data_IF_198434151907
#
_entry.id   IF_198434151907
#
_cell.length_a   1.000
_cell.length_b   1.000
_cell.length_c   1.000
_cell.angle_alpha   90.00
_cell.angle_beta   90.00
_cell.angle_gamma   90.00
#
_symmetry.space_group_name_H-M   'P 1'
#
loop_
_entity.id
_entity.type
_entity.pdbx_description
1 polymer ?
#
# COMPACT_ATOMS: atom_id res chain seq x y z
N UNK A 1 -6.49 -22.15 18.93
CA UNK A 1 -5.61 -21.13 18.64
C UNK A 1 -7.29 -20.45 18.47
N UNK A 2 -7.12 -18.50 18.24
CA UNK A 2 -8.22 -17.80 17.76
C UNK A 2 -9.53 -18.24 16.95
N UNK A 3 -8.80 -18.92 15.30
CA UNK A 3 -9.40 -19.22 14.73
C UNK A 3 -10.27 -21.06 15.29
N UNK A 4 -10.28 -21.62 16.60
CA UNK A 4 -10.63 -22.96 17.08
C UNK A 4 -12.19 -22.76 16.41
N UNK A 5 -12.70 -21.51 16.83
CA UNK A 5 -14.26 -21.66 16.40
C UNK A 5 -14.38 -21.89 14.46
N UNK A 6 -15.00 -22.89 14.32
CA UNK A 6 -15.27 -23.78 13.07
C UNK A 6 -15.28 -22.54 11.69
N UNK A 7 -16.24 -21.64 12.11
CA UNK A 7 -16.79 -20.38 11.58
C UNK A 7 -15.61 -19.77 10.90
N UNK A 8 -14.56 -19.13 12.04
CA UNK A 8 -13.70 -17.91 11.81
C UNK A 8 -12.49 -18.79 10.77
N UNK A 9 -11.89 -19.87 10.61
CA UNK A 9 -11.51 -20.48 9.91
C UNK A 9 -12.16 -21.61 8.69
N UNK A 10 -13.22 -21.25 8.17
CA UNK A 10 -14.07 -21.52 7.38
C UNK A 10 -14.44 -20.28 6.56
N UNK A 11 -14.68 -18.85 6.90
CA UNK A 11 -14.69 -17.33 6.59
C UNK A 11 -13.00 -17.44 6.20
N UNK A 12 -12.01 -17.49 6.73
CA UNK A 12 -10.42 -17.75 6.13
C UNK A 12 -10.23 -18.14 5.01
N UNK A 13 -10.41 -19.50 4.83
CA UNK A 13 -10.68 -20.23 3.82
C UNK A 13 -11.78 -19.76 2.57
N UNK A 14 -12.90 -19.43 2.90
CA UNK A 14 -13.56 -18.84 1.65
C UNK A 14 -12.97 -17.62 1.28
N UNK A 15 -12.31 -16.67 2.36
CA UNK A 15 -12.14 -15.89 1.59
C UNK A 15 -10.57 -16.14 0.75
N UNK A 16 -9.95 -17.17 1.23
CA UNK A 16 -8.59 -17.41 -0.02
C UNK A 16 -9.09 -17.77 -1.15
N UNK A 17 -10.27 -18.67 -0.80
CA UNK A 17 -10.56 -19.46 -2.56
C UNK A 17 -11.00 -18.42 -3.09
N UNK A 18 -11.82 -17.15 -2.76
CA UNK A 18 -12.44 -16.48 -3.13
C UNK A 18 -11.90 -15.26 -4.12
N UNK A 19 -10.48 -15.09 -3.50
CA UNK A 19 -9.62 -14.37 -3.69
C UNK A 19 -8.92 -14.97 -5.37
N UNK A 20 -8.49 -16.37 -5.17
CA UNK A 20 -7.79 -16.88 -5.86
C UNK A 20 -8.68 -17.18 -7.22
N UNK A 21 -10.17 -17.17 -6.86
CA UNK A 21 -11.31 -17.25 -8.26
C UNK A 21 -11.16 -16.27 -8.92
N UNK A 22 -11.13 -14.83 -8.38
CA UNK A 22 -11.00 -13.59 -8.93
C UNK A 22 -9.84 -13.38 -9.65
N UNK A 23 -8.92 -14.49 -9.02
CA UNK A 23 -6.97 -13.87 -10.57
C UNK A 23 -7.59 -14.90 -11.77
N UNK A 24 -6.24 -13.90 -12.85
CA UNK A 24 -6.09 -14.45 -14.28
C UNK A 24 -5.78 -15.47 -13.95
N UNK A 25 -5.98 -16.92 -14.85
CA UNK A 25 -5.33 -17.83 -15.22
C UNK A 25 -4.18 -18.02 -14.87
N UNK A 26 -3.42 -16.79 -15.72
CA UNK A 26 -1.70 -16.64 -15.90
C UNK A 26 -1.02 -16.48 -14.31
N UNK A 27 -2.29 -15.93 -13.68
CA UNK A 27 -1.20 -15.40 -12.17
C UNK A 27 -0.75 -16.86 -11.59
N UNK A 28 0.25 -16.15 -10.67
CA UNK A 28 1.16 -17.23 -9.89
C UNK A 28 0.54 -16.99 -8.52
N UNK A 29 -0.18 -18.18 -7.35
CA UNK A 29 -0.21 -18.05 -6.00
C UNK A 29 0.86 -18.81 -5.48
N UNK A 30 0.86 -18.75 -4.30
CA UNK A 30 1.24 -19.25 -3.05
C UNK A 30 0.18 -18.95 -2.06
N UNK A 31 0.72 -20.49 -0.48
CA UNK A 31 -0.20 -20.23 0.33
C UNK A 31 0.77 -21.01 1.49
N UNK A 32 0.61 -19.91 2.19
CA UNK A 32 1.44 -19.86 3.68
C UNK A 32 0.26 -20.00 5.13
N UNK A 33 0.01 -21.36 5.47
CA UNK A 33 -0.77 -21.15 6.80
C UNK A 33 0.12 -20.82 7.90
N UNK A 34 -0.33 -19.99 9.06
CA UNK A 34 0.51 -20.13 10.46
C UNK A 34 -0.35 -20.45 11.49
N UNK A 35 0.35 -20.57 12.22
CA UNK A 35 -0.19 -21.07 14.11
C UNK A 35 0.59 -21.25 15.01
N UNK A 36 1.62 -22.26 15.78
CA UNK A 36 2.43 -22.50 16.56
C UNK A 36 3.72 -22.08 15.48
N UNK A 37 3.08 -22.42 14.22
CA UNK A 37 4.11 -23.03 13.21
C UNK A 37 4.18 -22.46 12.30
N UNK A 38 4.98 -22.23 11.08
CA UNK A 38 4.76 -21.70 9.57
C UNK A 38 4.83 -22.61 8.94
N UNK A 39 3.83 -23.06 8.29
CA UNK A 39 3.40 -23.93 6.84
C UNK A 39 3.37 -23.65 5.80
N UNK A 40 4.25 -23.67 4.61
CA UNK A 40 3.73 -23.52 3.42
C UNK A 40 2.43 -24.88 2.51
N UNK A 41 1.89 -24.41 2.42
CA UNK A 41 0.24 -25.60 1.76
C UNK A 41 0.16 -25.36 0.31
N UNK A 42 1.00 -23.98 -0.20
CA UNK A 42 0.91 -24.27 -1.58
C UNK A 42 2.04 -23.81 -1.81
N UNK A 43 3.46 -24.11 -3.01
CA UNK A 43 4.52 -23.57 -3.28
C UNK A 43 3.76 -22.88 -4.38
N UNK A 44 4.42 -22.01 -5.19
CA UNK A 44 4.26 -20.99 -6.28
C UNK A 44 3.67 -22.51 -7.58
N UNK A 45 2.15 -21.35 -7.78
CA UNK A 45 1.45 -22.31 -8.57
C UNK A 45 0.55 -21.41 -9.81
N UNK A 46 0.28 -21.72 -10.76
CA UNK A 46 -0.72 -21.34 -11.72
C UNK A 46 -1.74 -21.22 -11.02
N UNK A 47 -2.52 -19.86 -11.34
CA UNK A 47 -3.97 -19.99 -10.61
C UNK A 47 -4.91 -20.67 -11.62
N UNK A 48 -4.38 -21.35 -12.81
CA UNK A 48 -5.39 -22.11 -13.46
C UNK A 48 -5.45 -23.51 -13.32
N UNK A 49 -4.41 -24.00 -11.74
CA UNK A 49 -5.46 -25.42 -10.87
C UNK A 49 -5.90 -24.84 -9.90
N UNK A 50 -6.91 -24.14 -10.18
CA UNK A 50 -8.04 -24.40 -8.89
C UNK A 50 -8.48 -25.06 -8.13
N UNK A 51 -9.19 -25.77 -8.90
CA UNK A 51 -9.54 -27.17 -8.24
C UNK A 51 -7.99 -28.09 -6.98
N UNK A 52 -7.36 -28.04 -7.41
CA UNK A 52 -6.07 -28.20 -6.53
C UNK A 52 -5.43 -27.44 -5.36
N UNK A 53 -5.36 -25.86 -6.00
CA UNK A 53 -5.29 -24.84 -4.73
C UNK A 53 -6.65 -24.38 -3.87
N UNK A 54 -7.81 -24.85 -4.55
CA UNK A 54 -9.21 -24.92 -3.50
C UNK A 54 -8.89 -25.97 -2.46
N UNK A 55 -8.43 -27.30 -2.58
CA UNK A 55 -8.29 -28.24 -2.18
C UNK A 55 -7.22 -28.43 -1.04
N UNK A 56 -6.08 -27.68 -1.45
CA UNK A 56 -4.78 -27.11 -0.48
C UNK A 56 -5.61 -26.05 0.45
N UNK A 57 -6.10 -25.38 0.38
CA UNK A 57 -7.15 -24.42 1.33
C UNK A 57 -7.79 -25.25 1.83
N UNK A 58 -8.68 -26.06 1.65
CA UNK A 58 -9.36 -26.71 2.82
C UNK A 58 -8.51 -27.66 3.46
N UNK A 59 -7.38 -28.27 3.44
CA UNK A 59 -6.86 -28.48 4.15
C UNK A 59 -5.92 -28.20 4.71
N UNK A 60 -6.01 -27.02 5.19
CA UNK A 60 -5.46 -26.17 6.08
C UNK A 60 -6.18 -26.69 7.70
N UNK A 61 -5.21 -26.59 9.18
CA UNK A 61 -6.26 -26.75 10.42
C UNK A 61 -5.35 -25.95 10.85
N UNK A 62 -6.64 -25.28 11.98
CA UNK A 62 -6.02 -24.74 13.21
C UNK A 62 -4.88 -25.02 14.14
N UNK A 63 -3.83 -24.56 14.72
CA UNK A 63 -3.03 -24.94 15.80
C UNK A 63 -3.36 -23.89 17.18
N UNK A 64 -2.45 -23.66 17.68
CA UNK A 64 -2.73 -22.89 19.39
C UNK A 64 -2.17 -21.63 19.28
N UNK A 65 -1.35 -21.04 18.69
CA UNK A 65 -0.54 -19.69 18.75
C UNK A 65 -0.88 -19.04 17.62
N UNK A 66 -0.24 -17.98 16.93
CA UNK A 66 -0.67 -16.99 15.77
C UNK A 66 0.96 -16.61 15.85
N UNK A 67 2.02 -17.17 14.97
CA UNK A 67 3.52 -16.81 14.54
C UNK A 67 3.52 -15.83 13.22
N UNK A 68 2.51 -14.75 13.56
CA UNK A 68 1.87 -13.93 12.39
C UNK A 68 2.94 -13.39 11.19
N UNK A 69 4.44 -12.97 12.44
CA UNK A 69 5.68 -12.12 11.49
C UNK A 69 6.22 -13.05 10.48
N UNK A 70 6.32 -14.38 11.33
CA UNK A 70 7.12 -15.73 10.66
C UNK A 70 5.99 -16.12 9.23
N UNK A 71 5.03 -16.20 9.46
CA UNK A 71 3.89 -16.33 8.40
C UNK A 71 4.07 -15.46 6.86
N UNK A 72 4.72 -13.81 7.87
CA UNK A 72 4.40 -12.91 6.69
C UNK A 72 5.82 -13.00 5.93
N UNK A 73 6.41 -13.14 6.98
CA UNK A 73 8.28 -13.10 6.33
C UNK A 73 8.09 -14.62 5.35
N UNK A 74 7.50 -15.47 5.54
CA UNK A 74 7.66 -16.65 4.40
C UNK A 74 7.00 -16.18 3.50
N UNK A 75 5.96 -15.55 3.53
CA UNK A 75 5.08 -15.68 2.28
C UNK A 75 5.83 -14.19 1.24
N UNK A 76 6.69 -13.58 1.93
CA UNK A 76 7.36 -12.67 1.32
C UNK A 76 8.89 -13.55 0.87
N UNK A 77 9.15 -14.51 1.80
CA UNK A 77 10.30 -15.52 0.63
C UNK A 77 9.37 -15.85 -0.61
N UNK A 78 8.36 -16.51 -0.56
CA UNK A 78 7.69 -17.37 -1.86
C UNK A 78 7.39 -15.84 -2.88
N UNK A 79 7.30 -14.69 -2.52
CA UNK A 79 6.78 -14.23 -3.98
C UNK A 79 8.37 -13.51 -4.30
N UNK A 80 9.55 -13.56 -3.56
CA UNK A 80 10.58 -13.17 -4.30
C UNK A 80 11.06 -14.35 -4.76
N UNK A 81 10.83 -15.83 -4.89
CA UNK A 81 11.18 -16.47 -5.30
C UNK A 81 10.46 -17.04 -6.61
N UNK A 82 9.36 -16.34 -6.87
CA UNK A 82 8.40 -16.17 -7.89
C UNK A 82 8.76 -15.08 -8.81
N UNK A 83 9.34 -13.91 -8.25
CA UNK A 83 9.51 -12.98 -8.44
C UNK A 83 11.04 -12.46 -9.87
N UNK A 84 12.08 -13.78 -8.75
CA UNK A 84 12.89 -14.25 -9.82
C UNK A 84 13.02 -14.92 -11.24
N UNK A 85 11.78 -15.22 -11.04
CA UNK A 85 11.60 -16.36 -12.49
C UNK A 85 10.25 -15.71 -13.50
N UNK A 86 10.34 -14.82 -12.92
CA UNK A 86 9.01 -14.07 -13.50
C UNK A 86 9.58 -12.59 -14.43
N UNK A 87 8.88 -11.99 -15.49
CA UNK A 87 9.43 -10.90 -16.27
C UNK A 87 8.96 -9.71 -15.16
N UNK A 88 9.83 -8.41 -16.09
CA UNK A 88 9.55 -6.84 -15.65
C UNK A 88 8.48 -6.12 -15.06
N UNK A 89 7.10 -6.91 -15.60
CA UNK A 89 5.98 -6.42 -15.59
C UNK A 89 5.26 -7.17 -14.45
N UNK A 90 5.62 -7.83 -13.44
CA UNK A 90 4.74 -8.58 -12.65
C UNK A 90 4.02 -7.88 -11.31
N UNK A 91 2.84 -7.74 -10.95
CA UNK A 91 2.42 -7.29 -10.07
C UNK A 91 2.54 -8.27 -8.87
N UNK A 92 3.26 -7.74 -7.60
CA UNK A 92 3.32 -8.79 -6.55
C UNK A 92 2.78 -8.41 -4.96
N UNK A 93 1.53 -9.17 -4.86
CA UNK A 93 0.81 -9.14 -3.40
C UNK A 93 1.24 -9.91 -2.89
N UNK A 94 1.34 -9.62 -1.01
CA UNK A 94 1.17 -10.68 0.06
C UNK A 94 -0.32 -10.13 0.55
N UNK A 95 -1.21 -10.75 1.01
CA UNK A 95 -2.56 -10.70 1.39
C UNK A 95 -2.67 -11.34 2.28
N UNK A 96 -2.78 -10.92 4.00
CA UNK A 96 -2.49 -11.54 5.18
C UNK A 96 -4.43 -11.91 5.90
N UNK A 97 -4.29 -12.69 6.02
CA UNK A 97 -5.83 -13.31 6.48
C UNK A 97 -5.98 -13.85 7.93
N UNK A 98 -6.45 -13.79 9.20
CA UNK A 98 -6.12 -13.82 10.21
C UNK A 98 -7.34 -12.90 11.28
N UNK A 99 -7.80 -14.20 12.13
CA UNK A 99 -8.51 -13.88 13.02
C UNK A 99 -7.84 -13.21 14.60
N UNK A 100 -6.59 -13.36 15.23
CA UNK A 100 -6.41 -13.39 15.77
C UNK A 100 -4.76 -12.68 16.56
N UNK A 101 -4.53 -12.71 17.87
CA UNK A 101 -3.18 -11.81 17.75
C UNK A 101 -2.29 -12.59 17.69
N UNK A 102 -1.30 -12.01 17.45
CA UNK A 102 0.26 -12.14 17.24
C UNK A 102 0.81 -12.65 18.45
N UNK A 103 1.32 -13.59 18.79
CA UNK A 103 1.56 -14.20 20.43
C UNK A 103 2.60 -15.41 20.30
N UNK A 104 3.70 -14.84 19.31
CA UNK A 104 4.61 -15.83 18.51
C UNK A 104 5.33 -14.69 18.55
N UNK A 105 7.00 -14.79 19.57
CA UNK A 105 7.78 -13.40 19.12
C UNK A 105 8.66 -13.90 17.41
N UNK A 106 8.65 -12.67 16.81
CA UNK A 106 8.71 -11.36 17.37
C UNK A 106 7.21 -10.81 17.10
N UNK A 107 6.65 -10.15 17.66
CA UNK A 107 5.00 -10.03 17.78
C UNK A 107 4.85 -8.15 18.51
N UNK A 108 6.33 -7.56 18.52
CA UNK A 108 5.71 -6.08 18.38
C UNK A 108 5.32 -5.31 17.15
N UNK A 109 4.58 -4.09 17.23
CA UNK A 109 4.40 -3.39 16.70
C UNK A 109 5.37 -3.05 15.57
N UNK A 110 6.65 -2.40 16.09
CA UNK A 110 7.59 -2.02 15.46
C UNK A 110 8.32 -3.01 14.51
N UNK A 111 8.21 -4.22 15.24
CA UNK A 111 8.78 -5.57 13.91
C UNK A 111 7.80 -5.88 13.10
N UNK A 112 6.84 -5.70 12.72
CA UNK A 112 5.74 -5.47 11.75
C UNK A 112 5.73 -4.48 10.87
N UNK A 113 6.20 -3.50 11.55
CA UNK A 113 6.33 -2.05 10.45
C UNK A 113 7.60 -2.21 10.03
N UNK A 114 8.70 -2.85 10.84
CA UNK A 114 10.25 -2.35 9.66
C UNK A 114 9.73 -3.97 8.57
N UNK A 115 9.46 -5.40 9.07
CA UNK A 115 9.09 -6.16 7.92
C UNK A 115 8.15 -5.73 7.07
N UNK A 116 6.98 -4.83 6.96
CA UNK A 116 6.08 -4.60 6.07
C UNK A 116 7.25 -3.35 5.12
N UNK A 117 7.71 -2.50 5.57
CA UNK A 117 8.99 -1.13 4.82
C UNK A 117 9.78 -2.39 4.21
N UNK A 118 10.28 -3.44 4.55
CA UNK A 118 11.38 -4.05 3.92
C UNK A 118 10.27 -4.74 2.26
N UNK A 119 9.06 -5.28 2.88
CA UNK A 119 8.32 -6.01 1.75
C UNK A 119 8.01 -4.96 1.14
N UNK A 120 7.63 -3.66 1.11
CA UNK A 120 7.17 -2.73 0.18
C UNK A 120 8.52 -2.42 -0.97
N UNK A 121 9.69 -1.86 0.10
CA UNK A 121 10.80 -1.85 -0.70
C UNK A 121 11.38 -2.81 -1.79
N UNK A 122 11.13 -4.09 -1.64
CA UNK A 122 11.55 -4.95 -2.86
C UNK A 122 9.71 -5.24 -3.72
N UNK A 123 9.01 -4.04 -3.99
CA UNK A 123 8.09 -3.59 -4.65
C UNK A 123 6.72 -4.63 -4.21
N UNK A 124 6.69 -5.13 -3.23
CA UNK A 124 5.58 -6.02 -3.13
C UNK A 124 4.73 -5.04 -2.21
N UNK A 125 3.26 -5.49 -2.15
CA UNK A 125 2.64 -4.57 -1.48
C UNK A 125 1.77 -5.75 -0.73
N UNK A 126 1.81 -5.10 0.64
CA UNK A 126 1.05 -5.87 1.51
C UNK A 126 -0.66 -5.53 1.96
N UNK A 127 -1.76 -6.15 1.84
CA UNK A 127 -2.30 -5.54 2.53
C UNK A 127 -2.95 -7.12 3.36
N UNK A 128 -4.03 -6.31 4.70
CA UNK A 128 -4.44 -6.85 5.50
C UNK A 128 -6.09 -7.16 5.58
N UNK A 129 -6.59 -8.61 6.18
CA UNK A 129 -7.64 -9.15 6.32
C UNK A 129 -7.95 -9.52 7.79
N UNK A 130 -9.09 -8.56 8.54
CA UNK A 130 -8.89 -9.38 9.95
C UNK A 130 -10.68 -9.46 10.14
N UNK A 131 -10.71 -11.04 10.69
CA UNK A 131 -11.85 -11.52 10.65
C UNK A 131 -12.66 -11.92 12.29
N UNK A 132 -13.97 -10.78 12.85
CA UNK A 132 -14.20 -11.18 13.87
C UNK A 132 -13.74 -10.11 14.59
N UNK A 133 -13.14 -10.00 15.91
CA UNK A 133 -13.71 -9.18 16.91
C UNK A 133 -12.14 -9.10 17.84
N UNK A 134 -11.62 -10.12 17.73
CA UNK A 134 -10.75 -11.13 18.50
C UNK A 134 -8.67 -10.62 18.18
N UNK A 135 -8.52 -9.88 17.10
CA UNK A 135 -7.36 -9.14 16.70
C UNK A 135 -7.16 -8.47 17.02
N UNK A 136 -5.20 -8.16 16.48
CA UNK A 136 -4.59 -6.97 16.66
C UNK A 136 -4.73 -6.04 15.54
N UNK A 137 -5.80 -5.05 15.67
CA UNK A 137 -6.34 -3.98 14.76
C UNK A 137 -5.15 -2.96 14.43
N UNK A 138 -4.70 -2.88 15.09
CA UNK A 138 -3.37 -2.02 15.13
C UNK A 138 -2.37 -2.28 14.15
N UNK A 139 -1.41 -3.62 14.73
CA UNK A 139 -0.44 -4.69 13.55
C UNK A 139 -1.19 -4.41 12.44
N UNK A 140 -2.66 -4.82 12.24
CA UNK A 140 -2.75 -5.36 10.44
C UNK A 140 -2.69 -3.84 10.20
N UNK A 141 -3.39 -2.76 10.20
CA UNK A 141 -3.21 -1.54 10.17
C UNK A 141 -1.80 -1.14 9.89
N UNK A 142 -1.05 -0.85 10.57
CA UNK A 142 0.36 -0.48 10.19
C UNK A 142 0.71 -1.19 9.12
N UNK A 143 0.58 -2.52 9.89
CA UNK A 143 1.11 -3.63 8.26
C UNK A 143 0.78 -3.49 6.98
N UNK A 144 -0.94 -2.87 6.53
CA UNK A 144 -1.24 -2.29 5.57
C UNK A 144 -0.60 -1.14 5.24
N UNK A 145 -0.65 -0.04 5.87
CA UNK A 145 0.13 1.11 6.11
C UNK A 145 1.30 1.15 5.09
N UNK A 146 2.13 0.85 6.11
CA UNK A 146 3.64 0.88 5.57
C UNK A 146 3.90 -0.57 4.58
N UNK A 147 3.06 -1.31 4.52
CA UNK A 147 3.62 -2.30 2.74
C UNK A 147 2.61 -1.72 1.73
N UNK A 148 1.89 -0.71 2.16
CA UNK A 148 0.95 0.47 0.77
C UNK A 148 0.01 -0.45 0.45
N UNK A 149 -0.71 -1.43 0.98
CA UNK A 149 -1.97 -1.89 0.51
C UNK A 149 -3.23 -1.60 1.33
N UNK A 150 -3.89 -2.32 1.27
CA UNK A 150 -5.50 -1.72 2.00
C UNK A 150 -5.47 -2.33 3.25
N UNK A 151 -6.12 -2.42 4.60
CA UNK A 151 -6.69 -3.03 5.59
C UNK A 151 -8.35 -3.29 5.79
N UNK A 152 -8.40 -4.31 5.81
CA UNK A 152 -10.25 -4.61 6.14
C UNK A 152 -10.72 -5.60 7.06
N UNK A 153 -11.77 -5.19 7.65
CA UNK A 153 -12.34 -5.94 8.58
C UNK A 153 -13.65 -6.70 8.45
N UNK A 154 -13.56 -8.56 8.38
CA UNK A 154 -14.64 -9.09 8.21
C UNK A 154 -15.16 -9.66 9.54
N UNK A 155 -16.38 -8.78 9.17
CA UNK A 155 -17.40 -9.31 10.70
C UNK A 155 -18.05 -10.79 10.72
N UNK A 156 -18.85 -10.53 8.85
CA UNK A 156 -19.94 -11.41 8.74
C UNK A 156 -19.53 -12.06 7.05
N UNK A 157 -20.42 -12.95 6.70
CA UNK A 157 -19.79 -13.47 5.42
C UNK A 157 -20.07 -12.39 4.04
N UNK A 158 -21.33 -11.64 4.67
CA UNK A 158 -21.02 -10.34 3.39
C UNK A 158 -20.16 -9.59 2.88
N UNK A 159 -19.86 -8.97 4.10
CA UNK A 159 -18.49 -8.29 3.99
C UNK A 159 -17.26 -9.03 3.55
N UNK A 160 -17.51 -10.12 3.55
CA UNK A 160 -16.51 -11.04 2.98
C UNK A 160 -16.42 -11.00 1.53
N UNK A 161 -17.67 -10.84 1.25
CA UNK A 161 -17.62 -11.50 -0.24
C UNK A 161 -17.42 -9.65 -0.81
N UNK A 162 -17.44 -8.49 0.12
CA UNK A 162 -17.07 -6.98 -0.59
C UNK A 162 -15.98 -7.02 -0.41
N UNK A 163 -15.41 -7.06 0.80
CA UNK A 163 -14.04 -6.76 0.93
C UNK A 163 -13.00 -7.68 -0.55
N UNK A 164 -13.50 -8.90 -0.39
CA UNK A 164 -12.89 -10.12 -1.59
C UNK A 164 -12.33 -9.38 -2.75
N UNK A 165 -13.86 -8.91 -3.28
CA UNK A 165 -14.50 -7.85 -4.63
C UNK A 165 -13.50 -7.03 -4.60
N UNK A 166 -13.62 -6.19 -3.99
CA UNK A 166 -12.65 -5.02 -3.90
C UNK A 166 -11.06 -5.55 -4.14
N UNK A 167 -10.81 -6.17 -3.22
CA UNK A 167 -9.38 -6.37 -3.21
C UNK A 167 -8.90 -7.35 -4.87
N UNK A 168 -9.81 -8.29 -5.16
CA UNK A 168 -9.59 -8.59 -6.39
C UNK A 168 -9.71 -7.72 -7.43
N UNK A 169 -10.79 -6.67 -7.74
CA UNK A 169 -10.71 -5.75 -8.57
C UNK A 169 -9.91 -4.34 -8.30
N UNK A 170 -9.25 -4.23 -7.26
CA UNK A 170 -7.46 -3.82 -7.37
C UNK A 170 -6.73 -4.26 -7.57
N UNK A 171 -5.98 -5.52 -7.15
CA UNK A 171 -5.40 -6.05 -7.64
C UNK A 171 -5.37 -6.10 -9.52
N UNK A 172 -6.66 -6.36 -9.98
CA UNK A 172 -6.60 -5.96 -11.82
C UNK A 172 -6.43 -4.55 -12.13
N UNK A 173 -6.90 -4.01 -11.55
CA UNK A 173 -7.05 -2.69 -11.83
C UNK A 173 -5.51 -1.54 -11.34
N UNK A 174 -4.80 -2.24 -10.64
CA UNK A 174 -3.52 -1.82 -10.19
C UNK A 174 -2.19 -1.55 -12.02
N UNK A 175 -2.08 -0.30 -11.98
CA UNK A 175 -1.04 0.14 -12.84
C UNK A 175 0.17 0.14 -12.88
N UNK A 176 0.49 0.71 -11.42
CA UNK A 176 2.29 0.97 -11.31
C UNK A 176 2.14 0.77 -9.56
N UNK A 177 2.74 0.07 -9.10
CA UNK A 177 3.65 -0.66 -7.68
C UNK A 177 4.65 0.61 -7.35
N UNK A 178 4.23 0.52 -5.82
CA UNK A 178 5.06 1.03 -5.46
C UNK A 178 5.95 2.83 -5.72
N UNK A 179 4.77 2.92 -6.19
CA UNK A 179 5.36 4.17 -7.51
C UNK A 179 6.20 5.08 -6.56
N UNK A 180 7.24 6.27 -6.45
CA UNK A 180 7.47 7.51 -5.90
C UNK A 180 7.16 8.87 -6.38
N UNK A 181 7.04 9.70 -5.85
CA UNK A 181 7.29 11.06 -6.57
C UNK A 181 8.71 11.24 -6.53
N UNK A 182 9.19 11.85 -7.33
CA UNK A 182 10.15 12.80 -7.76
C UNK A 182 10.35 14.38 -7.97
N UNK A 183 10.25 15.21 -6.96
CA UNK A 183 10.12 16.85 -6.57
C UNK A 183 11.93 17.16 -6.84
N UNK A 184 12.00 18.20 -7.89
CA UNK A 184 13.23 19.22 -7.96
C UNK A 184 12.76 20.25 -7.81
N UNK A 185 13.12 20.63 -6.84
CA UNK A 185 12.62 22.16 -6.76
C UNK A 185 14.20 22.71 -6.84
N UNK A 186 13.98 24.50 -7.76
CA UNK A 186 14.89 24.79 -8.29
C UNK A 186 15.47 25.88 -7.33
N UNK A 187 16.86 26.05 -7.04
CA UNK A 187 17.62 27.17 -5.65
C UNK A 187 16.90 27.98 -4.78
N UNK A 188 15.98 28.47 -5.58
CA UNK A 188 15.02 29.75 -5.15
C UNK A 188 13.80 29.02 -4.47
N UNK A 189 13.38 27.99 -4.28
CA UNK A 189 12.57 27.69 -4.21
C UNK A 189 12.77 26.23 -2.54
N UNK A 190 11.96 26.54 -1.64
CA UNK A 190 11.95 25.12 -0.43
C UNK A 190 10.84 24.54 0.32
N UNK A 191 10.99 22.98 -0.28
CA UNK A 191 9.77 22.18 0.17
C UNK A 191 9.60 22.98 2.06
N UNK A 192 8.29 23.36 2.19
CA UNK A 192 8.52 23.10 3.46
C UNK A 192 7.33 21.90 4.28
N UNK A 193 6.22 21.88 3.78
CA UNK A 193 5.01 20.63 3.80
C UNK A 193 4.48 20.09 2.95
N UNK A 194 4.27 18.76 3.14
CA UNK A 194 3.93 17.78 2.13
C UNK A 194 2.87 16.92 2.88
N UNK A 195 1.33 17.13 2.19
CA UNK A 195 0.38 15.77 3.04
C UNK A 195 -0.23 15.63 1.77
N UNK A 196 -0.85 14.09 1.80
CA UNK A 196 -1.72 13.80 1.01
C UNK A 196 -3.11 13.91 1.03
N UNK A 197 -4.01 14.00 0.28
CA UNK A 197 -5.49 13.81 0.61
C UNK A 197 -6.44 13.43 -0.41
N UNK A 198 -5.72 12.66 -1.31
CA UNK A 198 -6.51 11.43 -1.59
C UNK A 198 -5.35 9.97 -2.33
N UNK A 199 -5.57 8.85 -2.15
CA UNK A 199 -6.61 8.13 -1.43
C UNK A 199 -7.16 8.34 -0.28
N UNK A 200 -6.27 8.46 0.97
CA UNK A 200 -6.21 8.81 2.35
C UNK A 200 -6.04 10.12 2.68
N UNK A 201 -6.52 11.09 3.73
CA UNK A 201 -5.62 11.79 4.24
C UNK A 201 -4.72 11.72 5.08
N UNK A 202 -3.52 12.04 4.72
CA UNK A 202 -2.17 11.65 5.84
C UNK A 202 -1.53 12.80 6.18
N UNK A 203 -0.45 12.47 6.85
CA UNK A 203 0.80 13.86 6.28
C UNK A 203 2.17 12.85 5.64
N UNK A 204 3.16 13.45 5.20
CA UNK A 204 3.96 12.71 4.49
C UNK A 204 5.37 13.21 5.37
N UNK A 205 5.49 12.32 6.32
CA UNK A 205 6.32 13.03 7.56
C UNK A 205 7.45 12.60 7.02
N UNK A 206 8.20 11.48 5.98
CA UNK A 206 9.37 10.55 5.86
C UNK A 206 9.90 11.47 4.12
N UNK A 207 9.89 12.65 4.38
CA UNK A 207 10.49 13.18 3.07
C UNK A 207 11.73 12.97 3.22
N UNK A 208 12.11 12.22 2.10
CA UNK A 208 13.97 11.67 1.41
C UNK A 208 14.34 12.65 0.59
N UNK A 209 14.96 14.05 1.56
CA UNK A 209 15.31 15.16 0.86
C UNK A 209 16.93 15.06 0.43
N UNK A 210 17.49 15.00 -0.57
CA UNK A 210 18.77 15.04 -0.75
C UNK A 210 19.06 16.57 -1.76
N UNK A 211 19.83 17.49 -1.00
CA UNK A 211 20.14 18.75 -1.81
C UNK A 211 18.58 18.90 -1.94
N UNK A 212 17.86 19.91 -4.05
CA UNK A 212 16.88 19.91 -4.00
C UNK A 212 16.13 18.85 -4.62
N UNK A 213 16.47 17.36 -4.13
CA UNK A 213 15.59 17.28 -4.59
C UNK A 213 14.91 16.22 -3.31
N UNK A 214 13.52 16.07 -3.68
CA UNK A 214 12.41 14.89 -2.68
C UNK A 214 11.99 13.74 -3.29
N UNK A 215 12.27 12.68 -2.42
CA UNK A 215 11.44 11.67 -3.26
C UNK A 215 10.47 11.12 -2.02
N UNK A 216 8.83 10.91 -2.63
CA UNK A 216 8.09 10.54 -1.86
C UNK A 216 7.54 9.23 -2.09
N UNK A 217 7.33 8.62 -1.19
CA UNK A 217 6.49 6.88 -1.69
C UNK A 217 5.72 7.44 -1.24
N UNK A 218 4.32 6.84 -2.98
CA UNK A 218 2.92 6.67 -3.00
C UNK A 218 2.82 5.41 -2.64
N UNK A 219 1.17 5.45 -2.69
CA UNK A 219 0.43 4.03 -2.46
C UNK A 219 0.59 3.50 -4.08
N UNK A 220 0.22 2.38 -4.59
CA UNK A 220 -0.07 2.05 -5.59
C UNK A 220 -1.13 2.71 -6.41
N UNK A 221 -0.69 3.09 -7.64
CA UNK A 221 -1.66 3.67 -8.81
C UNK A 221 -2.75 2.89 -9.39
N UNK A 222 -4.04 2.88 -9.25
CA UNK A 222 -4.87 2.19 -9.45
C UNK A 222 -5.85 2.78 -10.20
N UNK A 223 -6.32 2.40 -11.67
CA UNK A 223 -6.55 2.35 -12.94
C UNK A 223 -8.14 3.89 -12.20
N UNK A 224 -8.24 4.51 -12.45
CA UNK A 224 -9.17 5.80 -12.33
C UNK A 224 -9.60 5.56 -10.84
N UNK A 225 -8.51 5.74 -10.12
CA UNK A 225 -8.48 6.37 -8.44
C UNK A 225 -7.48 7.40 -8.59
N UNK A 226 -7.68 8.50 -7.97
CA UNK A 226 -6.81 9.72 -8.28
C UNK A 226 -5.85 9.86 -7.02
N UNK A 227 -4.42 9.79 -7.09
CA UNK A 227 -3.86 10.96 -5.98
C UNK A 227 -3.62 12.22 -6.23
N UNK A 228 -3.55 12.64 -4.84
CA UNK A 228 -4.01 14.44 -4.52
C UNK A 228 -2.66 14.32 -3.64
N UNK A 229 -1.74 15.52 -3.68
CA UNK A 229 -0.95 15.81 -2.66
C UNK A 229 -1.45 17.26 -2.94
N UNK A 230 -0.40 17.50 -1.72
CA UNK A 230 -0.44 19.17 -1.25
C UNK A 230 0.91 19.47 -0.92
N UNK A 231 1.47 20.41 -1.48
CA UNK A 231 2.85 20.93 -0.98
C UNK A 231 2.61 22.44 -0.57
N UNK A 232 3.65 22.60 0.26
CA UNK A 232 3.66 23.93 0.90
C UNK A 232 5.09 24.25 0.52
N UNK A 233 5.43 25.56 -0.83
CA UNK A 233 6.79 25.27 -0.79
C UNK A 233 6.66 27.21 -0.61
N UNK A 234 8.11 27.54 -0.24
CA UNK A 234 8.38 28.60 -0.06
C UNK A 234 9.34 29.05 -0.99
N UNK A 235 8.72 29.78 -1.69
CA UNK A 235 9.73 30.72 -2.83
C UNK A 235 10.51 32.19 -2.57
N UNK A 236 11.68 32.25 -3.11
CA UNK A 236 12.11 33.48 -2.92
C UNK A 236 11.77 34.35 -3.67
N UNK A 237 12.08 35.84 -3.24
CA UNK A 237 11.56 36.94 -4.37
C UNK A 237 12.20 36.89 -5.45
N UNK A 238 12.04 37.21 -6.45
CA UNK A 238 12.49 37.56 -7.94
C UNK A 238 11.78 38.07 -8.52
N UNK A 239 12.87 38.22 -9.91
CA UNK A 239 11.78 39.06 -11.27
C UNK A 239 11.91 37.95 -12.35
N UNK A 240 10.97 38.65 -13.37
CA UNK A 240 10.64 37.32 -14.29
C UNK A 240 9.24 36.72 -14.75
N UNK A 241 9.13 36.03 -15.51
CA UNK A 241 7.76 35.73 -15.57
C UNK A 241 7.63 34.23 -16.69
N UNK A 242 7.42 33.25 -15.96
CA UNK A 242 7.79 31.83 -16.53
C UNK A 242 8.85 31.31 -16.26
N UNK A 243 9.21 31.69 -15.05
CA UNK A 243 10.64 30.96 -13.95
C UNK A 243 9.93 29.59 -13.89
N UNK A 244 10.43 28.45 -14.44
CA UNK A 244 10.72 27.40 -13.98
C UNK A 244 11.03 27.12 -12.40
N UNK A 245 10.28 26.73 -11.25
CA UNK A 245 10.75 26.44 -10.11
C UNK A 245 10.44 25.08 -9.30
N UNK A 246 9.79 24.17 -9.97
CA UNK A 246 9.59 22.72 -9.90
C UNK A 246 9.52 22.20 -10.90
N UNK A 247 10.01 20.73 -10.91
CA UNK A 247 10.02 19.90 -11.32
C UNK A 247 9.30 18.55 -10.81
N UNK A 248 8.54 17.94 -11.31
CA UNK A 248 7.77 16.61 -10.84
C UNK A 248 7.71 15.62 -12.13
N UNK A 249 8.31 14.53 -11.35
CA UNK A 249 8.40 12.95 -12.07
C UNK A 249 7.51 11.57 -11.13
N UNK A 250 6.99 10.60 -11.33
CA UNK A 250 6.69 9.40 -10.71
C UNK A 250 7.68 8.29 -11.56
N UNK A 251 8.11 7.76 -10.67
CA UNK A 251 9.20 6.54 -11.09
C UNK A 251 8.72 5.15 -10.49
N UNK A 252 8.56 4.07 -10.98
CA UNK A 252 8.68 2.62 -10.52
C UNK A 252 10.01 2.46 -10.66
N UNK A 253 10.45 2.05 -9.43
CA UNK A 253 11.92 1.64 -9.31
C UNK A 253 12.85 2.40 -9.67
N UNK A 254 13.83 2.22 -10.97
CA UNK A 254 14.58 3.59 -11.64
C UNK A 254 14.10 4.17 -12.90
N UNK A 255 12.46 3.38 -13.33
CA UNK A 255 12.21 3.41 -14.62
C UNK A 255 10.73 4.81 -14.49
N UNK A 256 11.15 5.83 -14.88
CA UNK A 256 10.04 6.96 -14.82
C UNK A 256 8.72 6.62 -15.99
N UNK A 257 7.81 6.60 -15.29
CA UNK A 257 6.94 6.30 -15.81
C UNK A 257 5.87 7.36 -16.36
N UNK A 258 6.00 8.09 -15.87
CA UNK A 258 4.98 10.01 -15.86
C UNK A 258 6.17 11.13 -15.39
N UNK A 259 6.06 12.04 -16.34
CA UNK A 259 6.63 13.17 -16.37
C UNK A 259 7.66 13.31 -17.52
N UNK A 260 8.89 14.10 -17.12
CA UNK A 260 8.68 15.33 -16.70
C UNK A 260 7.76 16.20 -16.19
N UNK A 261 7.11 16.93 -15.29
CA UNK A 261 6.44 18.08 -15.27
C UNK A 261 6.70 19.40 -14.93
N UNK A 262 6.77 20.21 -15.18
CA UNK A 262 7.28 21.88 -14.77
C UNK A 262 6.42 22.43 -14.75
N UNK A 263 6.57 23.24 -13.13
CA UNK A 263 6.43 24.54 -12.75
C UNK A 263 6.76 25.43 -12.86
N UNK A 264 5.93 26.79 -13.67
CA UNK A 264 6.48 28.11 -13.60
C UNK A 264 5.98 28.99 -12.55
N UNK A 265 6.84 29.79 -12.30
CA UNK A 265 6.22 31.02 -11.36
C UNK A 265 6.29 32.18 -12.64
N UNK A 266 5.38 33.37 -11.91
CA UNK A 266 5.96 34.84 -12.46
C UNK A 266 5.51 35.61 -11.14
N UNK A 267 6.96 36.57 -11.55
CA UNK A 267 6.97 37.63 -10.58
C UNK A 267 6.19 38.82 -10.72
N UNK A 268 5.48 39.21 -10.24
CA UNK A 268 4.50 40.80 -10.10
C UNK A 268 4.40 41.50 -9.20
N UNK A 269 4.31 43.04 -10.19
CA UNK A 269 4.57 44.09 -8.61
C UNK A 269 2.87 44.50 -8.83
N UNK A 270 2.08 43.48 -9.16
CA UNK A 270 0.98 43.92 -9.37
C UNK A 270 0.24 43.33 -8.12
N UNK A 271 -0.37 44.26 -7.08
CA UNK A 271 -1.00 43.93 -5.65
C UNK A 271 -2.48 43.61 -5.85
N UNK A 272 -3.33 43.34 -7.33
CA UNK A 272 -4.69 43.24 -7.80
C UNK A 272 -4.18 41.29 -7.88
N UNK A 273 -2.82 41.05 -7.98
CA UNK A 273 -2.51 39.40 -8.73
C UNK A 273 -2.38 38.95 -7.14
N UNK A 274 -1.47 39.52 -6.32
CA UNK A 274 -1.48 38.96 -4.98
C UNK A 274 -1.96 37.89 -3.84
N UNK A 275 -3.69 38.62 -4.24
CA UNK A 275 -4.63 37.86 -3.91
C UNK A 275 -5.46 36.87 -4.71
N UNK A 276 -5.20 36.14 -5.65
CA UNK A 276 -5.78 35.23 -6.60
C UNK A 276 -5.61 34.41 -5.84
N UNK A 277 -6.58 33.53 -5.36
CA UNK A 277 -6.51 32.56 -4.59
C UNK A 277 -6.99 31.31 -5.80
N UNK A 278 -6.78 30.40 -5.82
CA UNK A 278 -6.99 29.03 -6.44
C UNK A 278 -8.28 28.43 -4.95
N UNK A 279 -9.45 28.82 -5.26
CA UNK A 279 -10.18 28.74 -3.97
C UNK A 279 -10.45 26.85 -3.76
N UNK A 280 -10.50 26.12 -4.70
CA UNK A 280 -10.82 24.74 -4.73
C UNK A 280 -9.31 24.05 -3.70
N UNK A 281 -8.02 24.80 -4.78
CA UNK A 281 -6.94 23.56 -3.87
C UNK A 281 -6.42 24.30 -2.12
N UNK A 282 -6.89 25.67 -2.42
CA UNK A 282 -7.19 26.50 -1.03
C UNK A 282 -7.70 25.39 0.44
N UNK A 283 -9.13 25.73 0.12
CA UNK A 283 -10.19 24.71 0.70
C UNK A 283 -9.81 23.35 0.66
N UNK A 284 -9.03 22.17 -0.07
CA UNK A 284 -8.87 21.26 0.19
C UNK A 284 -7.76 21.35 1.16
N UNK A 285 -6.52 21.89 0.51
CA UNK A 285 -5.31 21.90 1.56
C UNK A 285 -6.06 22.34 3.09
N UNK A 286 -6.68 23.27 3.18
CA UNK A 286 -7.50 23.71 4.99
C UNK A 286 -8.22 22.05 5.06
N UNK A 287 -8.75 21.97 4.36
CA UNK A 287 -9.46 20.65 4.51
C UNK A 287 -8.72 19.14 4.87
N UNK A 288 -7.47 19.38 4.50
CA UNK A 288 -6.54 18.11 4.85
C UNK A 288 -6.15 18.03 6.27
N UNK A 289 -5.46 19.59 6.17
CA UNK A 289 -4.84 19.98 7.46
C UNK A 289 -5.91 20.05 9.03
N UNK A 290 -6.98 20.20 8.57
CA UNK A 290 -7.87 20.39 10.21
C UNK A 290 -8.05 18.83 10.22
N UNK A 291 -7.83 17.77 9.15
CA UNK A 291 -8.17 16.40 9.63
C UNK A 291 -6.88 15.80 9.98
N UNK A 292 -5.77 16.00 10.06
CA UNK A 292 -4.72 15.61 10.47
C UNK A 292 -4.42 16.02 11.72
N UNK A 293 -4.70 17.10 12.04
CA UNK A 293 -4.75 17.78 13.85
C UNK A 293 -5.87 17.22 14.49
N UNK A 294 -7.02 16.66 14.16
CA UNK A 294 -7.96 15.80 14.67
C UNK A 294 -7.33 14.29 14.98
#
# INVERSE_FOLDING_TARGET
GSMEDDMKIEQAKNAAIKLVRGLPSTDTVSIVAFDDDVHVILDPKPASERQYIENMIHSITTGYATAMHAGISKGFDLVQQSHTLSSSNTINRLVVITDGLANVEPCEDEDFIQLAKEIRKSGITTSTMGIGDDYNEQILKSVSEFGGGSWDHIVNASDLSKVVNEQATQMQQTIVTNPQLRITLMDTAELLEANASKPKIMPIDDLKTTGNVTIIGLKDIIRNEPHALHFKIKVTAGEGENIPFLTAEILEGSNMVAGPDTIEISYTNDRKLYNIENKNIFWSFLGTEATILH
#
